data_IF_495405567658
#
_entry.id   IF_495405567658
#
_cell.length_a   1.000
_cell.length_b   1.000
_cell.length_c   1.000
_cell.angle_alpha   90.00
_cell.angle_beta   90.00
_cell.angle_gamma   90.00
#
_symmetry.space_group_name_H-M   'P 1'
#
loop_
_entity.id
_entity.type
_entity.pdbx_description
1 polymer ?
#
# COMPACT_ATOMS: atom_id res chain seq x y z
N UNK A 1 23.03 7.88 -9.96
CA UNK A 1 21.92 7.42 -8.73
C UNK A 1 21.32 6.03 -8.75
N UNK A 2 20.75 5.51 -8.32
CA UNK A 2 20.21 4.16 -8.16
C UNK A 2 18.48 4.33 -7.72
N UNK A 3 17.68 4.10 -8.74
CA UNK A 3 16.48 3.94 -7.62
C UNK A 3 16.07 2.68 -7.58
N UNK A 4 15.59 2.74 -6.43
CA UNK A 4 14.88 1.24 -5.88
C UNK A 4 13.44 0.97 -5.83
N UNK A 5 13.07 0.39 -6.20
CA UNK A 5 11.47 -0.04 -6.08
C UNK A 5 11.33 -0.99 -5.24
N UNK A 6 10.26 -0.59 -4.00
CA UNK A 6 9.83 -1.72 -3.55
C UNK A 6 7.97 -1.91 -3.05
N UNK A 7 7.56 -3.14 -3.28
CA UNK A 7 6.02 -3.39 -3.50
C UNK A 7 5.54 -3.78 -2.21
N UNK A 8 4.68 -3.07 -1.69
CA UNK A 8 3.97 -2.97 -0.18
C UNK A 8 2.89 -3.61 -0.23
N UNK A 9 1.90 -4.96 0.33
CA UNK A 9 0.95 -5.53 -0.12
C UNK A 9 0.27 -5.33 1.43
N UNK A 10 -1.21 -4.72 1.87
CA UNK A 10 -1.88 -4.90 2.78
C UNK A 10 -2.77 -5.84 2.58
N UNK A 11 -3.35 -6.74 3.32
CA UNK A 11 -4.80 -7.25 3.20
C UNK A 11 -5.31 -7.53 4.63
N UNK A 12 -6.86 -7.30 4.63
CA UNK A 12 -7.86 -7.59 6.12
C UNK A 12 -8.94 -7.76 5.25
N UNK A 13 -9.90 -8.71 6.00
CA UNK A 13 -11.23 -9.31 6.13
C UNK A 13 -12.06 -7.85 6.40
N UNK A 14 -11.66 -6.86 7.08
CA UNK A 14 -12.36 -5.63 7.04
C UNK A 14 -11.95 -4.38 6.41
N UNK A 15 -12.59 -3.95 5.70
CA UNK A 15 -12.61 -2.81 4.43
C UNK A 15 -12.06 -1.48 5.58
N UNK A 16 -12.36 -1.02 6.38
CA UNK A 16 -12.25 0.19 7.25
C UNK A 16 -10.78 -0.03 7.80
N UNK A 17 -10.61 -0.91 8.48
CA UNK A 17 -9.44 -1.67 9.00
C UNK A 17 -8.21 -1.59 8.21
N UNK A 18 -8.44 -1.91 6.84
CA UNK A 18 -7.43 -1.46 5.86
C UNK A 18 -7.43 -0.73 5.55
N UNK A 19 -8.21 0.18 5.56
CA UNK A 19 -8.59 1.98 5.22
C UNK A 19 -7.62 2.79 6.37
N UNK A 20 -7.70 2.53 7.29
CA UNK A 20 -6.85 2.75 8.21
C UNK A 20 -5.33 2.35 8.53
N UNK A 21 -5.16 0.88 7.92
CA UNK A 21 -3.61 0.54 7.97
C UNK A 21 -3.14 1.42 7.05
N UNK A 22 -3.23 1.18 5.71
CA UNK A 22 -2.88 2.33 4.13
C UNK A 22 -2.75 3.49 5.28
N UNK A 23 -3.80 4.07 5.25
CA UNK A 23 -3.65 5.39 5.42
C UNK A 23 -3.04 5.72 6.24
N UNK A 24 -2.04 5.08 7.30
CA UNK A 24 -0.96 5.39 8.46
C UNK A 24 -0.03 5.19 7.78
N UNK A 25 0.42 4.41 6.75
CA UNK A 25 1.45 4.23 6.35
C UNK A 25 1.78 4.97 5.33
N UNK A 26 0.72 5.32 4.42
CA UNK A 26 1.10 6.84 3.65
C UNK A 26 1.51 8.04 4.09
N UNK A 27 0.80 8.19 5.47
CA UNK A 27 1.29 9.30 6.46
C UNK A 27 3.03 9.24 7.46
N UNK A 28 3.34 8.05 6.72
CA UNK A 28 4.16 7.89 8.00
C UNK A 28 5.36 7.65 6.97
N UNK A 29 5.20 7.05 5.40
CA UNK A 29 6.18 6.70 4.78
C UNK A 29 6.40 8.29 4.08
N UNK A 30 8.14 8.67 4.05
CA UNK A 30 8.57 9.83 3.17
C UNK A 30 9.06 9.25 1.80
N UNK A 31 8.96 8.46 1.70
CA UNK A 31 8.87 7.72 0.04
C UNK A 31 7.98 8.04 -0.87
N UNK A 32 8.72 8.36 -2.53
CA UNK A 32 7.76 8.27 -3.48
C UNK A 32 6.47 7.27 -3.35
N UNK A 33 5.17 7.64 -3.70
CA UNK A 33 4.57 6.54 -4.08
C UNK A 33 4.35 6.79 -6.00
N UNK A 34 4.44 5.84 -6.26
CA UNK A 34 4.52 5.64 -7.86
C UNK A 34 3.01 5.12 -8.05
N UNK A 35 2.29 4.23 -7.28
CA UNK A 35 1.29 3.07 -7.91
C UNK A 35 0.52 2.79 -6.27
N UNK A 36 -1.24 2.40 -6.87
CA UNK A 36 -1.44 2.05 -6.16
C UNK A 36 -2.59 1.15 -6.62
N UNK A 37 -3.08 0.07 -6.16
CA UNK A 37 -3.78 -0.50 -6.82
C UNK A 37 -4.90 -1.91 -5.30
N UNK A 38 -6.14 -1.32 -5.96
CA UNK A 38 -6.77 -2.50 -5.00
C UNK A 38 -7.67 -3.63 -5.33
N UNK A 39 -7.65 -4.62 -4.43
CA UNK A 39 -8.88 -5.93 -5.15
C UNK A 39 -9.17 -6.33 -3.97
N UNK A 40 -10.60 -6.90 -4.35
CA UNK A 40 -11.51 -7.66 -3.16
C UNK A 40 -11.53 -9.16 -3.91
N UNK A 41 -10.79 -10.30 -2.96
CA UNK A 41 -11.03 -11.99 -2.92
C UNK A 41 -11.58 -12.54 -2.33
N UNK A 42 -12.39 -13.07 -2.70
CA UNK A 42 -12.96 -14.50 -1.02
C UNK A 42 -13.47 -13.51 0.08
N UNK A 43 -13.90 -11.95 -0.15
CA UNK A 43 -14.74 -11.07 0.61
C UNK A 43 -13.05 -10.59 1.47
N UNK A 44 -11.63 -10.69 0.99
CA UNK A 44 -10.51 -9.85 1.89
C UNK A 44 -10.62 -9.08 0.92
N UNK A 45 -9.94 -7.85 1.37
CA UNK A 45 -9.52 -6.64 0.88
C UNK A 45 -8.21 -6.33 0.92
N UNK A 46 -7.69 -6.12 -0.07
CA UNK A 46 -6.02 -5.80 -0.53
C UNK A 46 -6.10 -4.93 -0.90
N UNK A 47 -4.71 -3.59 -0.80
CA UNK A 47 -4.36 -2.61 -1.21
C UNK A 47 -2.62 -3.24 -1.65
N UNK A 48 -2.28 -3.04 -2.86
CA UNK A 48 -0.63 -3.19 -3.22
C UNK A 48 -0.03 -1.38 -3.45
N UNK A 49 0.60 -1.21 -2.99
CA UNK A 49 1.64 0.52 -3.30
C UNK A 49 2.89 0.21 -3.99
N UNK A 50 2.87 0.53 -4.65
CA UNK A 50 4.00 1.00 -5.09
C UNK A 50 5.50 1.95 -4.76
N UNK A 51 6.23 1.53 -4.17
CA UNK A 51 6.74 3.00 -3.59
C UNK A 51 8.10 2.99 -4.26
N UNK A 52 8.84 4.26 -4.58
CA UNK A 52 10.43 4.41 -5.02
C UNK A 52 11.23 5.39 -3.81
N UNK A 53 12.33 4.87 -3.74
CA UNK A 53 13.69 5.64 -3.08
C UNK A 53 14.27 5.74 -3.82
N UNK A 54 15.26 7.03 -3.36
CA UNK A 54 16.45 7.35 -3.87
C UNK A 54 17.76 7.29 -3.08
#
# INVERSE_FOLDING_TARGET
>A
MIIVKEIRVFSNANEFSLATEVNNFLRSTEHNIVDIQYGVSRGIYSVMIVIEFK
#
